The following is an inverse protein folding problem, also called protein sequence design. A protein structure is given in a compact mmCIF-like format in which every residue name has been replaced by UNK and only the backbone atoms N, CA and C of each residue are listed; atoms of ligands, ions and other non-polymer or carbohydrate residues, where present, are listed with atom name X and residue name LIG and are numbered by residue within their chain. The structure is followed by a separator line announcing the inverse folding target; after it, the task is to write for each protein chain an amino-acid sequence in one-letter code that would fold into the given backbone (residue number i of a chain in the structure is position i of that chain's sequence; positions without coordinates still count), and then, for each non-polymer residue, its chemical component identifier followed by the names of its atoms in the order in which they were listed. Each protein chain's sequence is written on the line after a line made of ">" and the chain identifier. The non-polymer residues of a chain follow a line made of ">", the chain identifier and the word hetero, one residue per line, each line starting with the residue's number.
data_IF_649121916936
#
_entry.id   IF_649121916936
#
_cell.length_a   1.000
_cell.length_b   1.000
_cell.length_c   1.000
_cell.angle_alpha   90.00
_cell.angle_beta   90.00
_cell.angle_gamma   90.00
#
_symmetry.space_group_name_H-M   'P 1'
#
loop_
_entity.id
_entity.type
_entity.pdbx_description
1 polymer ?
#
# COMPACT_ATOMS: atom_id res chain seq x y z
N UNK A 1 -25.86 13.71 -26.32
CA UNK A 1 -25.60 13.69 -25.26
C UNK A 1 -26.61 12.60 -24.51
N UNK A 2 -27.82 12.67 -24.98
CA UNK A 2 -28.55 11.68 -23.54
C UNK A 2 -28.12 10.35 -23.78
N UNK A 3 -27.73 9.73 -24.87
CA UNK A 3 -26.83 8.05 -25.56
C UNK A 3 -25.64 8.50 -24.26
N UNK A 4 -25.10 9.18 -23.85
CA UNK A 4 -24.41 9.24 -23.05
C UNK A 4 -24.58 9.40 -21.73
N UNK A 5 -25.78 9.63 -21.24
CA UNK A 5 -26.12 9.67 -19.75
C UNK A 5 -26.98 8.19 -19.40
N UNK A 6 -27.60 7.87 -20.11
CA UNK A 6 -28.30 6.31 -20.34
C UNK A 6 -27.17 5.46 -19.81
N UNK A 7 -25.85 5.31 -20.18
CA UNK A 7 -24.70 4.38 -19.82
C UNK A 7 -24.00 4.71 -18.22
N UNK A 8 -24.31 5.67 -17.82
CA UNK A 8 -24.20 5.91 -16.57
C UNK A 8 -25.27 5.62 -15.09
N UNK A 9 -26.68 5.54 -15.89
CA UNK A 9 -27.80 4.67 -15.08
C UNK A 9 -27.81 3.89 -14.97
N UNK A 10 -27.98 3.25 -13.81
CA UNK A 10 -28.03 1.68 -13.86
C UNK A 10 -29.14 1.43 -13.14
N UNK A 11 -30.18 0.35 -13.35
CA UNK A 11 -31.57 -0.66 -12.59
C UNK A 11 -30.68 -1.10 -11.58
N UNK A 12 -31.53 -1.00 -10.46
CA UNK A 12 -31.32 -2.14 -9.30
C UNK A 12 -31.39 -3.64 -9.30
N UNK A 13 -32.49 -3.79 -10.55
CA UNK A 13 -32.03 -5.82 -10.93
C UNK A 13 -30.81 -5.83 -11.74
N UNK A 14 -30.14 -4.93 -12.21
CA UNK A 14 -28.45 -4.92 -12.72
C UNK A 14 -27.58 -5.34 -11.63
N UNK A 15 -27.27 -4.22 -10.71
CA UNK A 15 -26.79 -4.10 -9.25
C UNK A 15 -27.10 -5.26 -8.72
N UNK A 16 -28.53 -5.54 -8.16
CA UNK A 16 -28.56 -6.59 -7.22
C UNK A 16 -27.61 -8.04 -8.14
N UNK A 17 -27.99 -8.17 -9.37
CA UNK A 17 -27.26 -9.72 -9.74
C UNK A 17 -25.55 -9.64 -9.60
N UNK A 18 -25.23 -8.29 -10.21
CA UNK A 18 -23.69 -8.22 -10.28
C UNK A 18 -23.02 -8.28 -8.06
N UNK A 19 -23.96 -7.58 -7.56
CA UNK A 19 -23.72 -8.57 -5.85
C UNK A 19 -23.86 -9.95 -5.61
N UNK A 20 -24.78 -10.43 -6.80
CA UNK A 20 -25.56 -11.93 -6.19
C UNK A 20 -23.87 -12.71 -6.75
N UNK A 21 -23.57 -12.36 -8.14
CA UNK A 21 -22.13 -12.67 -8.51
C UNK A 21 -21.03 -12.29 -8.15
N UNK A 22 -20.85 -11.39 -7.05
CA UNK A 22 -19.67 -11.20 -6.35
C UNK A 22 -19.86 -11.81 -5.08
N UNK A 23 -20.83 -12.23 -4.08
CA UNK A 23 -20.94 -13.08 -3.20
C UNK A 23 -20.63 -14.52 -3.87
N UNK A 24 -21.57 -14.84 -4.66
CA UNK A 24 -20.77 -16.40 -5.33
C UNK A 24 -19.86 -16.60 -5.70
N UNK A 25 -18.92 -15.63 -6.39
CA UNK A 25 -17.40 -15.85 -5.98
C UNK A 25 -16.65 -15.68 -5.11
N UNK A 26 -17.00 -15.12 -3.75
CA UNK A 26 -16.11 -14.89 -2.80
C UNK A 26 -16.77 -16.17 -2.20
N UNK A 27 -17.76 -16.58 -2.26
CA UNK A 27 -18.15 -18.28 -1.80
C UNK A 27 -17.45 -19.59 -2.28
N UNK A 28 -17.15 -19.18 -3.56
CA UNK A 28 -16.87 -20.76 -4.42
C UNK A 28 -14.82 -20.73 -4.49
N UNK A 29 -14.48 -19.12 -4.16
CA UNK A 29 -13.24 -18.68 -4.31
C UNK A 29 -12.83 -18.22 -5.73
N UNK A 30 -14.09 -17.87 -6.59
CA UNK A 30 -13.16 -17.07 -7.76
C UNK A 30 -13.09 -15.85 -7.70
N UNK A 31 -13.47 -15.42 -6.75
CA UNK A 31 -13.22 -14.02 -6.27
C UNK A 31 -11.99 -13.66 -4.98
N UNK A 32 -10.54 -13.52 -5.23
CA UNK A 32 -10.14 -13.76 -3.93
C UNK A 32 -9.82 -12.45 -3.55
N UNK A 33 -9.05 -12.44 -2.04
CA UNK A 33 -8.17 -11.82 -1.64
C UNK A 33 -7.08 -12.21 -1.97
N UNK A 34 -5.90 -10.84 -2.21
CA UNK A 34 -4.37 -11.88 -2.95
C UNK A 34 -4.31 -11.49 -1.12
N UNK A 35 -3.37 -12.64 -0.82
CA UNK A 35 -3.12 -13.15 0.55
C UNK A 35 -0.99 -12.01 0.91
N UNK A 36 -1.17 -11.53 1.81
CA UNK A 36 0.20 -11.12 2.14
C UNK A 36 0.76 -12.06 3.06
N UNK A 37 2.23 -12.17 3.91
CA UNK A 37 2.89 -13.00 4.95
C UNK A 37 1.87 -12.59 6.65
N UNK A 38 1.28 -11.92 6.58
CA UNK A 38 0.72 -11.36 7.51
C UNK A 38 -0.84 -11.69 7.82
N UNK A 39 -0.84 -12.67 8.94
CA UNK A 39 -2.35 -13.39 9.26
C UNK A 39 -3.31 -12.73 8.91
N UNK A 40 -2.63 -11.97 10.43
CA UNK A 40 -4.11 -10.62 11.12
C UNK A 40 -4.17 -9.59 10.56
N UNK A 41 -3.23 -9.00 9.78
CA UNK A 41 -3.79 -7.83 8.55
C UNK A 41 -4.50 -8.93 7.68
N UNK A 42 -4.17 -9.80 6.86
CA UNK A 42 -5.37 -10.68 5.75
C UNK A 42 -6.81 -10.50 7.03
N UNK A 43 -6.61 -11.31 8.24
CA UNK A 43 -7.88 -11.27 8.52
C UNK A 43 -8.46 -9.63 8.45
N UNK A 44 -7.84 -8.89 8.57
CA UNK A 44 -8.72 -7.00 9.00
C UNK A 44 -8.96 -6.95 7.73
N UNK A 45 -8.06 -7.18 6.68
CA UNK A 45 -8.69 -6.64 5.14
C UNK A 45 -9.41 -7.92 4.30
N UNK A 46 -10.57 -8.12 5.00
CA UNK A 46 -10.66 -9.16 3.70
C UNK A 46 -10.33 -10.62 3.31
N UNK A 47 -9.30 -10.96 4.04
CA UNK A 47 -8.53 -12.08 3.57
C UNK A 47 -7.13 -11.35 2.53
N UNK A 48 -7.19 -10.04 2.69
CA UNK A 48 -5.55 -9.35 2.14
C UNK A 48 -5.77 -8.71 1.23
N UNK A 49 -5.13 -8.31 0.14
CA UNK A 49 -5.29 -6.94 -0.53
C UNK A 49 -6.94 -7.20 -1.74
N UNK A 50 -7.56 -6.60 -1.37
CA UNK A 50 -9.12 -6.74 -1.74
C UNK A 50 -9.40 -6.46 -2.81
N UNK A 51 -10.18 -6.67 -3.68
CA UNK A 51 -10.11 -6.43 -5.37
C UNK A 51 -10.97 -4.97 -4.65
N UNK A 52 -11.10 -4.09 -5.84
CA UNK A 52 -12.01 -2.60 -6.04
C UNK A 52 -12.15 -1.74 -4.62
N UNK A 53 -10.91 -1.95 -4.21
CA UNK A 53 -11.10 -1.13 -2.91
C UNK A 53 -9.29 -0.48 -2.87
N UNK A 54 -9.62 1.09 -2.09
CA UNK A 54 -8.55 2.06 -2.05
C UNK A 54 -7.81 1.59 -0.54
N UNK A 55 -6.86 1.50 -0.51
CA UNK A 55 -5.56 1.81 1.11
C UNK A 55 -4.78 2.70 0.66
N UNK A 56 -5.40 3.44 1.72
CA UNK A 56 -3.92 4.48 2.73
C UNK A 56 -2.96 4.23 4.05
N UNK A 57 -1.79 3.69 2.53
CA UNK A 57 -0.99 3.53 4.15
C UNK A 57 -0.02 4.86 4.56
N UNK A 58 -0.45 5.09 5.61
CA UNK A 58 0.19 6.49 6.11
C UNK A 58 1.70 6.03 7.26
N UNK A 59 2.31 7.34 7.53
CA UNK A 59 3.24 7.61 8.65
C UNK A 59 4.11 8.17 8.94
N UNK A 60 5.19 8.37 9.53
CA UNK A 60 6.14 9.57 9.80
C UNK A 60 6.99 9.09 8.87
N UNK A 61 8.04 10.00 8.62
CA UNK A 61 8.94 8.85 7.83
C UNK A 61 10.09 8.39 8.75
N UNK A 62 10.90 7.15 8.00
CA UNK A 62 11.48 6.29 8.72
C UNK A 62 10.64 5.04 9.93
N UNK A 63 8.89 5.44 9.72
CA UNK A 63 8.16 4.42 10.32
C UNK A 63 8.01 2.98 9.38
N UNK A 64 8.40 2.75 8.10
CA UNK A 64 8.46 1.48 7.47
C UNK A 64 7.34 1.69 6.22
N UNK A 65 6.93 2.53 6.11
CA UNK A 65 5.85 2.83 5.26
C UNK A 65 6.32 1.90 3.94
N UNK A 66 6.96 2.61 3.09
CA UNK A 66 7.19 1.85 1.93
C UNK A 66 7.51 0.62 1.73
N UNK A 67 9.19 0.44 3.41
CA UNK A 67 9.19 -1.33 3.39
C UNK A 67 7.90 -2.14 3.39
N UNK A 68 6.78 -1.91 3.95
CA UNK A 68 5.70 -2.55 4.11
C UNK A 68 4.81 -2.60 3.00
N UNK A 69 4.88 -1.46 2.15
CA UNK A 69 4.05 -1.67 0.92
C UNK A 69 5.20 -2.65 -0.36
N UNK A 70 6.77 -2.58 -0.43
CA UNK A 70 7.57 -3.41 -0.91
C UNK A 70 7.10 -4.59 -0.27
N UNK A 71 6.78 -4.96 0.72
CA UNK A 71 6.89 -6.45 0.97
C UNK A 71 5.18 -6.80 0.41
N UNK A 72 4.37 -6.13 0.66
CA UNK A 72 2.81 -6.47 0.18
C UNK A 72 3.25 -6.99 -1.82
N UNK A 73 3.82 -5.86 -2.39
CA UNK A 73 3.80 -6.13 -3.27
C UNK A 73 4.81 -7.51 -3.70
N UNK A 74 5.44 -7.91 -3.20
CA UNK A 74 5.98 -9.06 -3.93
C UNK A 74 5.06 -10.53 -2.72
N UNK A 75 4.98 -10.40 -1.44
CA UNK A 75 3.93 -11.01 -1.40
C UNK A 75 2.64 -11.56 -2.00
N UNK A 76 1.94 -10.63 -2.52
CA UNK A 76 0.91 -11.00 -3.24
C UNK A 76 1.42 -11.45 -4.43
N UNK A 77 2.41 -11.96 -4.98
CA UNK A 77 2.63 -12.45 -5.91
C UNK A 77 3.17 -13.61 -5.50
N UNK A 78 4.38 -14.29 -4.42
CA UNK A 78 4.76 -15.37 -3.97
C UNK A 78 3.58 -16.24 -2.91
N UNK A 79 2.66 -15.68 -2.75
CA UNK A 79 1.58 -15.97 -1.53
C UNK A 79 0.47 -16.46 -2.27
N UNK A 80 0.21 -16.26 -3.23
CA UNK A 80 -0.84 -16.70 -4.35
C UNK A 80 -0.68 -17.24 -5.75
N UNK A 81 -0.23 -18.58 -5.37
CA UNK A 81 0.38 -19.32 -6.88
C UNK A 81 -1.39 -19.84 -7.68
N UNK A 82 -1.25 -19.20 -8.37
CA UNK A 82 -2.60 -19.57 -9.34
C UNK A 82 -3.33 -18.45 -9.96
N UNK A 83 -3.09 -17.25 -9.15
CA UNK A 83 -3.93 -16.22 -9.34
C UNK A 83 -2.93 -15.32 -10.21
N UNK A 84 -3.57 -14.59 -11.19
CA UNK A 84 -3.13 -14.00 -11.83
C UNK A 84 -2.89 -12.62 -11.81
N UNK A 85 -2.21 -11.63 -12.02
CA UNK A 85 -2.08 -10.24 -11.51
C UNK A 85 -1.00 -9.17 -12.36
N UNK A 86 -1.63 -8.10 -12.30
CA UNK A 86 -0.29 -7.35 -12.96
C UNK A 86 -0.21 -5.82 -11.54
N UNK A 87 1.25 -5.51 -11.55
CA UNK A 87 1.43 -4.47 -10.61
C UNK A 87 1.78 -3.66 -11.37
N UNK A 88 1.41 -2.44 -11.39
CA UNK A 88 1.56 -0.92 -11.62
C UNK A 88 2.23 -0.02 -9.93
N UNK A 89 3.63 -0.27 -10.25
CA UNK A 89 4.18 1.14 -9.19
C UNK A 89 4.52 2.52 -9.58
N UNK A 90 4.09 3.38 -9.02
CA UNK A 90 4.27 4.50 -9.21
C UNK A 90 5.27 5.07 -8.01
N UNK A 91 6.77 4.55 -8.53
CA UNK A 91 7.70 5.43 -7.56
C UNK A 91 8.22 6.56 -7.33
N UNK A 92 7.60 7.08 -7.06
CA UNK A 92 7.90 9.01 -7.54
C UNK A 92 9.31 9.26 -6.11
N UNK A 93 9.15 8.98 -4.98
CA UNK A 93 10.08 9.63 -4.24
C UNK A 93 11.65 8.49 -4.49
N UNK A 94 11.30 7.50 -5.18
CA UNK A 94 12.87 6.42 -5.28
C UNK A 94 12.73 5.90 -6.51
N UNK A 95 13.90 5.59 -7.25
CA UNK A 95 14.04 4.80 -8.47
C UNK A 95 13.88 3.40 -8.07
N UNK A 96 13.08 2.62 -9.23
CA UNK A 96 12.35 1.51 -9.25
C UNK A 96 13.67 0.44 -8.79
N UNK A 97 14.99 0.51 -9.21
CA UNK A 97 16.31 0.16 -8.88
C UNK A 97 16.69 -0.23 -7.21
N UNK A 98 15.97 0.92 -6.47
CA UNK A 98 16.91 1.01 -5.25
C UNK A 98 15.38 0.12 -4.51
N UNK A 99 14.05 0.25 -5.34
CA UNK A 99 13.10 -0.52 -4.45
C UNK A 99 13.43 -1.97 -4.42
N UNK A 100 13.74 -2.49 -5.33
CA UNK A 100 14.10 -3.83 -5.78
C UNK A 100 15.07 -3.96 -4.58
N UNK A 101 16.52 -3.41 -4.59
CA UNK A 101 17.06 -3.28 -3.66
C UNK A 101 16.79 -3.66 -2.13
N UNK A 102 15.45 -2.70 -1.83
CA UNK A 102 14.88 -2.90 -0.74
C UNK A 102 14.66 -5.05 -0.70
N UNK A 103 13.55 -5.15 -1.63
CA UNK A 103 13.30 -6.75 -2.23
C UNK A 103 14.34 -7.69 -1.79
N UNK A 104 15.91 -7.81 -2.49
CA UNK A 104 16.79 -8.27 -2.08
C UNK A 104 17.06 -8.21 -0.93
N UNK A 105 17.53 -6.96 0.12
CA UNK A 105 17.85 -6.89 1.11
C UNK A 105 16.83 -7.95 1.91
N UNK A 106 15.06 -7.96 2.15
CA UNK A 106 14.80 -8.69 2.59
C UNK A 106 14.69 -9.84 2.29
N UNK A 107 14.83 -10.33 1.09
CA UNK A 107 14.92 -11.73 0.72
C UNK A 107 16.29 -12.57 1.05
N UNK A 108 17.46 -11.76 0.88
CA UNK A 108 18.47 -12.31 1.48
C UNK A 108 19.41 -12.02 3.28
N UNK A 109 18.18 -10.81 3.77
CA UNK A 109 18.28 -11.00 5.04
C UNK A 109 19.86 -10.22 4.85
N UNK A 110 20.20 -9.33 4.34
CA UNK A 110 21.16 -8.41 4.01
C UNK A 110 21.11 -6.80 4.08
N UNK A 111 21.77 -5.98 4.75
CA UNK A 111 20.76 -4.86 4.80
C UNK A 111 21.10 -4.12 3.48
N UNK A 112 20.80 -3.42 3.49
CA UNK A 112 20.41 -2.49 1.64
C UNK A 112 21.90 -1.89 1.92
N UNK A 113 22.70 -1.30 2.93
CA UNK A 113 24.07 -0.72 2.84
C UNK A 113 24.87 -1.86 2.89
N UNK A 114 24.86 -2.96 2.93
CA UNK A 114 26.02 -3.79 2.24
C UNK A 114 25.85 -4.26 1.15
N UNK A 115 24.59 -4.29 0.60
CA UNK A 115 24.17 -4.75 -0.90
C UNK A 115 24.50 -3.25 -1.46
N UNK A 116 24.95 -2.23 -1.33
CA UNK A 116 25.20 -1.34 -2.20
C UNK A 116 26.12 -0.59 -1.54
N UNK A 117 27.09 -0.66 -0.38
CA UNK A 117 28.19 0.04 0.00
C UNK A 117 29.66 -0.31 -1.29
N UNK A 118 29.97 0.83 -1.19
CA UNK A 118 31.27 0.68 -2.30
C UNK A 118 32.77 0.67 -1.60
N UNK A 119 32.67 0.79 -0.37
CA UNK A 119 33.66 0.71 1.29
C UNK A 119 33.91 -0.93 1.28
N UNK A 120 32.92 -1.76 1.46
CA UNK A 120 32.50 -3.08 1.68
C UNK A 120 32.79 -3.86 0.27
N UNK A 121 33.45 -5.02 0.05
CA UNK A 121 33.34 -5.72 -0.94
C UNK A 121 32.32 -6.75 -0.61
N UNK A 122 31.31 -7.07 -1.39
CA UNK A 122 30.14 -7.82 -1.45
C UNK A 122 30.87 -9.16 -1.64
N UNK A 123 31.11 -10.34 -1.15
CA UNK A 123 31.54 -11.75 -1.31
C UNK A 123 30.99 -12.28 -2.60
N UNK A 124 31.82 -13.15 -3.49
CA UNK A 124 31.04 -13.62 -4.04
C UNK A 124 30.16 -14.55 -3.92
N UNK A 125 29.78 -15.59 -2.82
CA UNK A 125 28.72 -16.09 -2.46
C UNK A 125 27.55 -15.30 -2.48
N UNK A 126 27.55 -14.41 -1.50
CA UNK A 126 26.06 -13.52 -1.41
C UNK A 126 25.87 -12.43 -2.84
N UNK A 127 26.80 -12.05 -3.87
CA UNK A 127 26.43 -11.61 -4.88
C UNK A 127 26.09 -12.98 -6.47
N UNK A 128 26.76 -14.20 -5.95
CA UNK A 128 25.56 -15.01 -6.82
C UNK A 128 24.51 -15.58 -6.37
N UNK A 129 24.21 -15.21 -4.93
CA UNK A 129 22.44 -14.95 -4.58
C UNK A 129 21.99 -13.83 -4.46
N UNK A 130 22.34 -12.60 -4.84
CA UNK A 130 21.49 -11.75 -5.48
C UNK A 130 21.53 -11.66 -6.87
N UNK A 131 22.02 -11.92 -7.54
CA UNK A 131 22.12 -12.33 -9.15
C UNK A 131 21.17 -13.39 -9.51
N UNK A 132 20.74 -14.88 -8.61
CA UNK A 132 19.89 -15.68 -8.62
C UNK A 132 18.45 -15.12 -8.64
N UNK A 133 18.37 -14.20 -6.71
CA UNK A 133 16.82 -13.66 -6.55
C UNK A 133 17.06 -12.78 -7.69
N UNK A 134 17.63 -11.78 -8.16
CA UNK A 134 17.60 -10.76 -9.45
C UNK A 134 16.82 -11.34 -10.28
N UNK A 135 16.97 -12.30 -10.68
CA UNK A 135 16.35 -13.27 -12.10
C UNK A 135 14.96 -14.02 -11.77
N UNK A 136 14.58 -14.34 -10.73
CA UNK A 136 13.80 -14.97 -10.11
C UNK A 136 12.56 -13.33 -10.31
N UNK A 137 13.07 -12.25 -9.88
CA UNK A 137 11.99 -11.36 -9.70
C UNK A 137 11.85 -10.44 -11.14
N UNK A 138 12.99 -11.15 -11.88
CA UNK A 138 12.51 -10.59 -13.35
C UNK A 138 11.26 -10.69 -14.35
N UNK A 139 10.59 -12.23 -13.36
CA UNK A 139 9.52 -12.92 -13.66
C UNK A 139 8.96 -12.09 -13.64
N UNK A 140 8.66 -11.63 -12.05
CA UNK A 140 7.36 -10.85 -11.56
C UNK A 140 6.74 -10.45 -12.42
N UNK A 141 5.19 -9.68 -12.05
CA UNK A 141 4.44 -8.97 -13.45
C UNK A 141 4.41 -7.68 -12.82
N UNK A 142 5.17 -7.46 -12.17
CA UNK A 142 5.35 -5.60 -11.47
C UNK A 142 6.00 -4.51 -12.99
N UNK A 143 5.48 -3.60 -13.07
CA UNK A 143 6.15 -2.63 -13.57
C UNK A 143 6.26 -1.03 -12.68
N UNK A 144 7.49 -0.44 -13.21
CA UNK A 144 7.22 1.10 -12.59
C UNK A 144 7.03 1.77 -13.32
N UNK A 145 6.92 2.90 -12.97
CA UNK A 145 6.51 4.56 -13.34
C UNK A 145 8.04 5.20 -12.50
N UNK A 146 8.74 6.24 -12.71
CA UNK A 146 10.28 6.37 -11.77
C UNK A 146 9.90 7.69 -12.04
N UNK A 147 8.87 8.52 -12.89
CA UNK A 147 8.70 9.82 -13.27
C UNK A 147 7.67 10.41 -12.37
N UNK A 148 7.65 11.53 -11.61
CA UNK A 148 6.48 12.27 -11.06
C UNK A 148 5.53 12.48 -12.40
N UNK A 149 4.39 12.26 -12.14
CA UNK A 149 3.16 12.35 -12.51
C UNK A 149 2.61 13.70 -12.20
N UNK A 150 1.87 14.20 -13.75
CA UNK A 150 0.13 14.94 -12.69
C UNK A 150 -0.69 13.83 -12.67
N UNK A 151 -2.19 14.12 -11.73
CA UNK A 151 -3.31 13.56 -11.94
C UNK A 151 -3.95 12.71 -12.85
N UNK A 152 -3.90 13.52 -13.92
CA UNK A 152 -4.00 13.42 -15.21
C UNK A 152 -3.58 12.30 -16.05
N UNK A 153 -1.94 12.76 -15.90
CA UNK A 153 -0.98 11.24 -16.60
C UNK A 153 -1.06 10.23 -15.85
N UNK A 154 -1.29 9.97 -14.64
CA UNK A 154 -1.28 9.40 -13.83
C UNK A 154 -2.84 8.22 -14.60
N UNK A 155 -3.97 8.95 -15.03
CA UNK A 155 -5.19 8.32 -15.16
C UNK A 155 -4.75 7.78 -16.13
N UNK A 156 -4.47 8.41 -17.25
CA UNK A 156 -4.11 8.21 -18.24
C UNK A 156 -2.68 6.83 -19.05
N UNK A 157 -1.77 6.74 -17.51
CA UNK A 157 -1.11 5.72 -17.67
C UNK A 157 -1.86 4.42 -17.00
N UNK A 158 -2.47 4.49 -16.15
CA UNK A 158 -3.60 3.66 -15.57
C UNK A 158 -4.76 3.42 -16.31
N UNK A 159 -5.20 3.95 -17.21
CA UNK A 159 -6.03 3.53 -18.53
C UNK A 159 -5.42 2.78 -19.06
N UNK A 160 -4.15 3.10 -19.74
CA UNK A 160 -3.58 2.55 -20.92
C UNK A 160 -3.37 1.40 -20.75
N UNK A 161 -2.54 1.17 -18.77
CA UNK A 161 -1.83 -0.46 -18.79
C UNK A 161 -3.35 -1.25 -18.15
N UNK A 162 -4.32 -0.66 -18.06
CA UNK A 162 -5.98 -1.30 -17.98
C UNK A 162 -6.31 -2.04 -19.40
N UNK A 163 -6.36 -1.42 -20.06
CA UNK A 163 -6.89 -1.73 -21.54
C UNK A 163 -5.74 -2.89 -22.27
N UNK A 164 -4.47 -2.45 -21.76
CA UNK A 164 -3.46 -3.36 -22.48
C UNK A 164 -3.53 -4.89 -21.94
N UNK A 165 -3.17 -4.66 -20.97
CA UNK A 165 -2.73 -6.13 -19.80
C UNK A 165 -4.07 -6.49 -19.30
N UNK A 166 -5.37 -5.97 -18.91
CA UNK A 166 -6.33 -6.16 -17.54
C UNK A 166 -7.82 -6.39 -18.76
N UNK A 167 -8.10 -5.35 -19.12
CA UNK A 167 -9.30 -5.60 -19.71
C UNK A 167 -9.83 -6.91 -20.64
N UNK A 168 -11.26 -7.53 -20.30
CA UNK A 168 -11.21 -8.86 -20.76
C UNK A 168 -10.60 -10.21 -20.52
N UNK A 169 -9.80 -10.07 -19.18
CA UNK A 169 -9.31 -10.75 -18.12
C UNK A 169 -9.63 -10.67 -16.86
N UNK A 170 -9.80 -11.72 -15.94
CA UNK A 170 -9.79 -12.22 -14.44
C UNK A 170 -8.62 -11.72 -13.21
N UNK A 171 -7.62 -11.39 -14.51
CA UNK A 171 -5.89 -10.41 -13.34
C UNK A 171 -6.78 -9.66 -12.10
N UNK A 172 -6.02 -9.90 -11.53
CA UNK A 172 -5.75 -8.70 -10.32
C UNK A 172 -4.84 -7.27 -10.70
N UNK A 173 -5.39 -6.32 -10.89
CA UNK A 173 -4.70 -4.93 -11.08
C UNK A 173 -4.18 -4.35 -9.59
N UNK A 174 -3.19 -4.51 -9.26
CA UNK A 174 -2.58 -3.78 -7.93
C UNK A 174 -1.88 -2.26 -8.71
N UNK A 175 -2.64 -1.45 -8.06
CA UNK A 175 -2.12 0.07 -8.42
C UNK A 175 -1.37 0.34 -6.72
N UNK A 176 -0.06 0.75 -6.84
CA UNK A 176 0.99 1.21 -6.16
C UNK A 176 1.12 2.58 -6.41
N UNK A 177 1.21 3.37 -5.56
CA UNK A 177 1.76 5.01 -5.50
C UNK A 177 2.32 5.68 -4.91
N UNK A 178 3.85 5.54 -4.29
CA UNK A 178 4.54 6.03 -3.42
C UNK A 178 5.44 7.43 -4.11
N UNK A 179 4.97 8.49 -3.52
CA UNK A 179 3.54 8.90 -2.27
C UNK A 179 3.42 9.94 -2.87
N UNK A 180 1.59 9.61 -2.34
CA UNK A 180 0.62 11.02 -3.24
C UNK A 180 0.93 12.32 -3.11
N UNK A 181 1.85 12.85 -2.03
CA UNK A 181 2.88 14.01 -2.14
C UNK A 181 3.57 14.59 -2.74
N UNK A 182 4.28 13.38 -3.89
CA UNK A 182 5.27 14.04 -5.11
C UNK A 182 4.56 13.75 -6.32
N UNK A 183 3.62 13.73 -6.66
CA UNK A 183 2.60 14.39 -7.66
C UNK A 183 2.70 15.57 -8.24
N UNK A 184 2.71 15.73 -9.38
CA UNK A 184 3.26 17.45 -10.20
C UNK A 184 2.28 17.68 -9.64
N UNK A 185 2.02 18.90 -9.43
CA UNK A 185 0.81 20.45 -8.94
C UNK A 185 0.49 20.80 -9.94
N UNK A 186 -1.18 20.70 -10.26
CA UNK A 186 -1.98 21.69 -11.14
C UNK A 186 -2.53 22.49 -10.22
N UNK A 187 -2.43 22.98 -9.31
CA UNK A 187 -2.60 23.94 -8.50
C UNK A 187 -2.42 23.90 -7.48
N UNK A 188 -2.98 24.73 -6.25
CA UNK A 188 -3.08 24.16 -4.50
C UNK A 188 -2.66 22.36 -4.54
N UNK A 189 -2.05 22.09 -2.83
CA UNK A 189 -1.56 20.73 -3.01
C UNK A 189 -3.24 20.18 -3.33
N UNK A 190 -4.16 21.09 -2.08
CA UNK A 190 -5.63 20.45 -2.01
C UNK A 190 -6.08 19.75 -3.36
N UNK A 191 -6.32 20.84 -4.48
CA UNK A 191 -6.57 20.71 -5.51
C UNK A 191 -6.00 19.35 -6.57
N UNK A 192 -4.97 19.11 -5.89
CA UNK A 192 -3.67 18.36 -6.94
C UNK A 192 -4.08 17.07 -6.07
N UNK A 193 -3.94 16.82 -4.90
CA UNK A 193 -4.66 15.48 -3.96
C UNK A 193 -6.13 15.18 -4.37
N UNK A 194 -7.14 16.23 -4.40
CA UNK A 194 -8.88 16.20 -4.50
C UNK A 194 -8.73 15.08 -6.42
N UNK A 195 -8.07 15.90 -6.93
CA UNK A 195 -7.72 15.59 -8.69
C UNK A 195 -7.15 13.69 -8.64
N UNK A 196 -6.07 13.48 -7.87
CA UNK A 196 -5.55 12.00 -7.83
C UNK A 196 -6.45 11.12 -7.56
N UNK A 197 -6.98 11.54 -6.06
CA UNK A 197 -7.73 10.66 -5.35
C UNK A 197 -9.57 10.53 -6.06
N UNK A 198 -9.61 11.35 -7.16
CA UNK A 198 -10.70 10.96 -8.30
C UNK A 198 -10.79 9.74 -8.63
N UNK A 199 -9.20 10.17 -9.63
CA UNK A 199 -8.61 9.01 -10.20
C UNK A 199 -8.15 7.59 -9.38
N UNK A 200 -8.21 7.57 -8.00
CA UNK A 200 -7.74 6.22 -7.62
C UNK A 200 -9.44 5.56 -7.51
N UNK A 201 -10.36 6.84 -6.82
CA UNK A 201 -11.74 6.52 -7.33
C UNK A 201 -12.46 5.47 -8.48
N UNK A 202 -11.70 6.38 -9.25
CA UNK A 202 -12.78 5.46 -10.78
C UNK A 202 -11.52 4.37 -11.31
N UNK A 203 -10.46 4.08 -10.85
CA UNK A 203 -9.30 3.02 -10.74
C UNK A 203 -10.20 2.14 -10.39
N UNK A 204 -10.50 1.93 -9.08
CA UNK A 204 -10.74 0.80 -8.41
C UNK A 204 -12.48 0.26 -8.98
N UNK A 205 -12.56 0.79 -9.89
CA UNK A 205 -14.08 0.53 -10.17
C UNK A 205 -13.77 -0.16 -11.57
N UNK A 206 -12.46 -0.27 -12.15
CA UNK A 206 -12.19 -1.09 -12.93
C UNK A 206 -12.31 -3.19 -12.33
N UNK A 207 -13.03 -3.95 -13.09
CA UNK A 207 -12.80 -5.18 -12.37
C UNK A 207 -11.77 -5.67 -11.92
N UNK A 208 -11.46 -6.32 -10.96
CA UNK A 208 -10.31 -6.92 -9.54
C UNK A 208 -9.04 -5.89 -9.89
N UNK A 209 -9.79 -5.04 -9.26
CA UNK A 209 -8.78 -3.72 -9.36
C UNK A 209 -8.29 -2.79 -8.07
N UNK A 210 -7.54 -3.00 -7.13
CA UNK A 210 -6.86 -2.33 -5.75
C UNK A 210 -6.18 -1.52 -5.93
N UNK A 211 -6.17 -0.25 -5.43
CA UNK A 211 -5.55 1.21 -5.10
C UNK A 211 -4.15 1.34 -3.98
N UNK A 212 -2.76 0.81 -3.51
CA UNK A 212 -2.61 0.90 -2.31
C UNK A 212 -1.43 2.85 -2.72
N UNK A 213 -2.17 3.13 -1.64
CA UNK A 213 -1.30 4.58 -1.58
C UNK A 213 -0.57 4.77 -0.22
N UNK A 214 0.71 5.45 -0.50
CA UNK A 214 1.06 5.87 0.13
C UNK A 214 1.34 7.70 0.69
N UNK A 215 0.58 7.21 1.96
CA UNK A 215 0.66 9.10 2.53
C UNK A 215 1.83 9.89 3.19
N UNK A 216 2.27 11.17 3.83
CA UNK A 216 2.69 11.19 4.58
C UNK A 216 1.86 11.55 6.00
N UNK A 217 2.38 11.46 7.18
CA UNK A 217 2.10 12.22 8.22
C UNK A 217 2.47 13.74 8.40
N UNK A 218 1.20 14.55 9.10
CA UNK A 218 1.97 15.79 9.37
C UNK A 218 2.86 15.68 10.55
N UNK A 219 3.28 17.02 11.26
CA UNK A 219 4.23 16.59 12.47
C UNK A 219 3.74 16.68 13.39
N UNK A 220 2.12 16.55 13.95
CA UNK A 220 1.92 17.16 14.91
C UNK A 220 2.03 15.88 16.03
N UNK A 221 2.03 14.22 15.40
CA UNK A 221 1.78 13.61 15.98
C UNK A 221 3.44 13.55 16.64
N UNK A 222 4.47 14.28 16.28
CA UNK A 222 5.48 14.39 16.80
C UNK A 222 5.93 15.79 17.94
N UNK A 223 4.84 16.20 18.50
CA UNK A 223 4.57 17.21 19.62
C UNK A 223 5.28 16.57 20.55
N UNK A 224 5.72 17.69 21.56
CA UNK A 224 6.05 17.29 22.82
C UNK A 224 4.63 16.63 24.08
N UNK A 225 3.77 17.42 23.57
CA UNK A 225 2.67 17.65 23.83
C UNK A 225 2.31 15.65 23.40
N UNK A 226 1.89 15.83 22.21
CA UNK A 226 1.88 14.37 22.04
C UNK A 226 2.70 13.20 22.40
N UNK A 227 4.05 13.34 22.46
CA UNK A 227 4.73 12.48 22.82
C UNK A 227 4.71 12.15 24.35
N UNK A 228 4.69 13.24 24.91
CA UNK A 228 4.62 12.88 27.14
C UNK A 228 2.93 12.76 27.37
N UNK A 229 2.29 12.77 26.70
CA UNK A 229 0.75 12.26 26.71
C UNK A 229 0.29 10.76 26.40
N UNK A 230 0.21 9.32 27.50
CA UNK A 230 0.40 8.34 26.68
C UNK A 230 -1.03 8.58 26.18
N UNK A 231 -2.31 8.96 26.06
CA UNK A 231 -3.69 9.21 25.94
C UNK A 231 -3.91 9.73 24.51
N UNK A 232 -2.36 10.31 23.94
CA UNK A 232 -2.84 10.75 22.52
C UNK A 232 -1.27 10.25 22.06
N UNK A 233 -0.57 9.03 22.32
CA UNK A 233 -0.07 8.75 21.69
C UNK A 233 -0.03 8.24 20.10
N UNK A 234 -1.54 7.86 19.80
CA UNK A 234 -2.13 6.96 18.93
C UNK A 234 -2.46 7.99 17.62
N UNK A 235 -2.20 7.10 16.34
CA UNK A 235 -2.68 8.24 15.49
C UNK A 235 -4.10 8.52 15.03
N UNK A 236 -3.79 9.64 14.68
CA UNK A 236 -5.82 10.10 14.46
C UNK A 236 -5.65 10.44 12.86
N UNK A 237 -7.14 10.67 12.78
CA UNK A 237 -7.15 10.72 11.14
C UNK A 237 -6.52 12.43 11.00
N UNK A 238 -6.84 13.27 11.77
CA UNK A 238 -6.00 14.25 11.61
C UNK A 238 -4.50 14.87 11.40
N UNK A 239 -3.61 13.63 11.82
CA UNK A 239 -2.39 13.51 11.48
C UNK A 239 -2.03 12.83 9.92
N UNK A 240 -2.65 13.03 9.43
CA UNK A 240 -2.49 12.87 7.79
C UNK A 240 -2.69 13.96 7.17
N UNK A 241 -1.87 13.83 6.14
CA UNK A 241 -1.49 14.86 5.10
C UNK A 241 -2.39 15.32 4.58
N UNK A 242 -3.37 15.95 4.39
CA UNK A 242 -4.47 16.21 3.50
C UNK A 242 -5.71 15.21 3.41
N UNK A 243 -5.73 14.86 5.47
CA UNK A 243 -6.39 13.62 5.43
C UNK A 243 -7.83 13.82 4.59
N UNK A 244 -9.04 15.27 4.79
CA UNK A 244 -9.96 14.73 4.02
C UNK A 244 -10.36 14.28 2.97
N UNK A 245 -9.56 13.93 1.83
CA UNK A 245 -9.60 13.85 0.61
C UNK A 245 -9.39 12.10 0.47
N UNK A 246 -8.09 11.94 1.16
CA UNK A 246 -7.60 10.91 1.46
C UNK A 246 -8.57 9.34 1.99
N UNK A 247 -9.43 10.40 3.02
CA UNK A 247 -10.26 9.44 3.84
C UNK A 247 -11.42 9.17 3.15
N UNK A 248 -11.92 9.84 2.41
CA UNK A 248 -13.37 9.62 1.64
C UNK A 248 -13.33 8.81 0.75
N UNK A 249 -11.61 8.94 0.47
CA UNK A 249 -11.61 8.16 -1.25
C UNK A 249 -11.18 6.71 -0.59
N UNK A 250 -10.72 6.59 0.59
CA UNK A 250 -10.26 5.01 1.05
C UNK A 250 -11.04 4.29 1.52
N UNK A 251 -10.90 3.03 1.39
CA UNK A 251 -12.04 1.95 1.95
C UNK A 251 -11.20 1.64 3.20
N UNK A 252 -9.81 1.54 2.94
CA UNK A 252 -8.80 1.33 4.36
C UNK A 252 -7.83 2.68 4.65
N UNK A 253 -7.96 3.15 5.84
CA UNK A 253 -6.88 3.94 6.42
C UNK A 253 -5.76 3.39 7.55
N UNK A 254 -4.66 3.11 7.25
CA UNK A 254 -3.72 2.06 7.56
C UNK A 254 -2.19 3.37 8.02
N UNK A 255 -2.53 3.63 9.36
CA UNK A 255 -1.50 4.11 9.68
C UNK A 255 -0.11 3.31 10.63
N UNK A 256 1.14 3.23 9.87
CA UNK A 256 2.24 2.31 10.81
C UNK A 256 2.60 3.56 11.27
N UNK A 257 3.08 3.19 12.67
CA UNK A 257 3.46 3.38 14.29
C UNK A 257 5.07 3.30 14.49
N UNK A 258 6.28 3.97 15.19
CA UNK A 258 7.18 3.41 15.47
C UNK A 258 7.53 4.09 16.52
N UNK A 259 6.87 4.14 17.86
CA UNK A 259 7.02 5.08 18.88
C UNK A 259 8.63 5.06 19.18
N UNK A 260 8.97 3.74 19.05
CA UNK A 260 11.02 4.24 19.52
C UNK A 260 11.36 5.26 18.81
N UNK A 261 11.11 5.51 17.90
CA UNK A 261 11.56 6.44 17.02
C UNK A 261 11.57 7.44 17.39
N UNK A 262 10.21 8.29 18.17
CA UNK A 262 9.79 9.39 18.76
C UNK A 262 10.56 9.56 20.48
N UNK A 263 11.42 8.86 20.40
CA UNK A 263 11.34 8.61 22.41
C UNK A 263 10.56 7.55 23.48
N UNK A 264 8.99 8.03 22.69
CA UNK A 264 8.25 7.01 23.47
C UNK A 264 8.35 5.94 24.06
N UNK A 265 8.59 6.05 25.31
CA UNK A 265 8.79 4.33 26.36
C UNK A 265 8.46 3.51 26.59
N UNK A 266 6.56 3.64 26.69
CA UNK A 266 5.14 2.95 26.87
C UNK A 266 4.59 3.99 26.37
N UNK A 267 3.89 3.22 25.32
CA UNK A 267 2.98 3.51 24.34
C UNK A 267 1.26 3.33 24.09
N UNK A 268 0.88 4.52 24.22
CA UNK A 268 -0.89 4.57 24.61
C UNK A 268 -1.32 4.57 25.54
N UNK A 269 -2.26 4.54 25.97
CA UNK A 269 -3.29 4.38 27.42
C UNK A 269 -3.21 3.02 27.78
N UNK A 270 -2.43 2.00 26.79
CA UNK A 270 -2.24 0.45 27.12
C UNK A 270 -1.09 0.15 27.48
N UNK A 271 0.27 1.24 27.67
CA UNK A 271 1.49 0.92 27.95
C UNK A 271 1.87 -0.08 27.07
N UNK A 272 1.85 -0.07 25.74
CA UNK A 272 2.32 -0.94 24.90
C UNK A 272 4.03 -1.04 24.76
N UNK A 273 4.30 -2.12 24.64
CA UNK A 273 6.07 -2.18 24.82
C UNK A 273 6.43 -1.23 23.23
N UNK A 274 7.25 -0.66 23.38
CA UNK A 274 7.78 0.26 22.12
C UNK A 274 9.18 -0.11 21.71
N UNK A 275 10.28 -0.75 22.15
CA UNK A 275 11.68 -1.50 22.26
C UNK A 275 11.09 -2.32 20.56
N UNK A 276 11.77 -2.28 19.52
CA UNK A 276 12.12 -3.04 18.87
C UNK A 276 10.17 -3.55 18.13
N UNK A 277 9.43 -2.37 18.41
CA UNK A 277 7.51 -2.63 18.03
C UNK A 277 7.45 -1.72 16.94
N UNK A 278 6.88 -2.21 15.97
CA UNK A 278 5.83 -1.44 14.82
C UNK A 278 4.36 -1.30 15.05
N UNK A 279 3.59 -0.17 15.39
CA UNK A 279 1.90 -0.57 15.44
C UNK A 279 1.48 -0.35 14.28
N UNK A 280 0.44 -0.94 13.57
CA UNK A 280 -0.42 -0.80 12.23
C UNK A 280 -1.44 -0.39 13.00
N UNK A 281 -1.87 1.11 13.10
CA UNK A 281 -3.20 1.26 13.36
C UNK A 281 -3.90 1.29 12.54
N UNK A 282 -5.21 0.65 11.92
CA UNK A 282 -6.15 0.32 11.37
C UNK A 282 -7.36 1.41 11.21
N UNK A 283 -7.23 2.86 11.11
CA UNK A 283 -7.79 3.67 11.66
C UNK A 283 -9.28 3.66 11.09
N UNK A 284 -9.35 3.21 9.42
CA UNK A 284 -10.78 3.15 8.92
C UNK A 284 -10.83 1.51 7.97
N UNK A 285 -11.89 0.95 8.29
CA UNK A 285 -12.40 0.22 7.58
C UNK A 285 -14.07 -0.24 7.53
N UNK A 286 -13.94 0.12 6.31
CA UNK A 286 -15.29 0.31 4.95
C UNK A 286 -16.55 -0.48 5.97
N UNK A 287 -15.82 -1.89 5.54
CA UNK A 287 -17.17 -3.27 5.06
C UNK A 287 -16.58 -3.89 6.18
N UNK A 288 -15.61 -4.13 6.84
CA UNK A 288 -14.99 -5.36 8.17
C UNK A 288 -15.13 -4.97 9.43
N UNK A 289 -15.59 -3.23 10.11
CA UNK A 289 -15.35 -3.28 11.19
C UNK A 289 -14.82 -2.33 11.89
N UNK A 290 -14.24 -2.73 13.47
CA UNK A 290 -13.91 -1.57 13.85
C UNK A 290 -12.67 -1.30 13.96
N UNK A 291 -12.01 -0.19 14.05
CA UNK A 291 -10.53 0.32 14.12
C UNK A 291 -9.73 -0.31 14.90
N UNK A 292 -8.50 -0.94 14.96
CA UNK A 292 -7.86 -1.91 15.80
C UNK A 292 -6.34 -1.58 15.41
N UNK A 293 -5.68 -2.05 16.30
CA UNK A 293 -3.99 -2.11 16.49
C UNK A 293 -3.43 -3.59 16.20
N UNK A 294 -2.29 -3.36 15.00
CA UNK A 294 -1.41 -4.95 15.19
C UNK A 294 -0.44 -4.55 15.40
N UNK A 295 0.31 -5.31 16.00
CA UNK A 295 1.74 -5.38 16.54
C UNK A 295 2.94 -6.03 15.94
N UNK A 296 3.64 -5.42 15.61
CA UNK A 296 4.96 -5.99 14.83
C UNK A 296 6.35 -6.28 15.40
N UNK A 297 6.84 -6.95 15.28
CA UNK A 297 8.66 -6.58 15.51
C UNK A 297 9.24 -5.58 13.98
N UNK A 298 10.06 -4.76 14.74
CA UNK A 298 10.65 -4.20 13.79
C UNK A 298 11.96 -5.29 12.80
N UNK A 299 12.19 -5.26 11.71
CA UNK A 299 12.75 -6.01 11.39
C UNK A 299 13.28 -5.02 9.62
N UNK A 300 13.13 -3.75 10.04
CA UNK A 300 13.28 -2.60 9.20
C UNK A 300 14.65 -2.37 8.42
N UNK A 301 15.71 -3.38 9.34
CA UNK A 301 17.07 -3.01 8.87
C UNK A 301 16.92 -4.01 7.29
N UNK A 302 16.57 -5.14 7.67
CA UNK A 302 15.94 -6.36 6.76
C UNK A 302 15.18 -5.23 5.45
N UNK A 303 14.57 -4.58 5.45
CA UNK A 303 13.55 -3.50 5.14
C UNK A 303 11.95 -4.49 5.35
N UNK A 304 11.87 -5.24 6.48
CA UNK A 304 10.56 -6.18 6.64
C UNK A 304 10.19 -6.17 8.46
N UNK A 305 8.60 -6.58 8.27
CA UNK A 305 7.95 -6.31 9.18
C UNK A 305 7.50 -7.50 9.67
N UNK A 306 8.08 -7.97 11.36
CA UNK A 306 7.52 -9.66 11.54
C UNK A 306 6.08 -8.88 12.27
N UNK A 307 4.69 -10.29 11.99
CA UNK A 307 3.64 -9.39 12.51
C UNK A 307 3.61 -10.95 13.86
N UNK A 308 3.38 -10.15 15.11
CA UNK A 308 3.45 -10.62 16.39
C UNK A 308 2.39 -11.52 16.94
#
# INVERSE_FOLDING_TARGET
>A
MEQNLSNLIRPMSVVAQEAINYISGRRDHSITSLKTRWAKFNKQCMGGIEPNTVYTIAGISGSGKSSFANEISTDIVDLNPGEEMVILIFSLEMVGFRQVGRTLSSKLRKTTSTLYSSETDLDDDTFRKVISVSNQLKEYPIWFVDNPTTPKEAEDIIKYFYNTYIKGTDKHFVIMYDHALLTKPIGSVIETMQELERVFISAKKYPMTSVLQLAQMNRNIESPERINNPLSHYPMRSDISSADALFQASDYVIVIHRPEILGIQEYGPSHLPTQNKVYLHILKNRDAGKPCILEFQNDLAYNNLIES
#
